data_IF_825707096435
#
_entry.id   IF_825707096435
#
_cell.length_a   1.000
_cell.length_b   1.000
_cell.length_c   1.000
_cell.angle_alpha   90.00
_cell.angle_beta   90.00
_cell.angle_gamma   90.00
#
_symmetry.space_group_name_H-M   'P 1'
#
loop_
_entity.id
_entity.type
_entity.pdbx_description
1 polymer ?
#
# COMPACT_ATOMS: atom_id res chain seq x y z
N UNK A 1 -0.91 -12.84 13.04
CA UNK A 1 0.18 -13.59 12.81
C UNK A 1 1.28 -13.34 12.21
N UNK A 2 2.59 -12.76 12.35
CA UNK A 2 3.45 -11.95 11.22
C UNK A 2 3.95 -13.14 10.90
N UNK A 3 4.11 -12.91 9.02
CA UNK A 3 4.95 -14.04 7.92
C UNK A 3 5.65 -12.80 7.15
N UNK A 4 6.76 -13.33 6.68
CA UNK A 4 7.61 -12.80 5.38
C UNK A 4 7.32 -13.77 4.46
N UNK A 5 6.99 -12.88 3.31
CA UNK A 5 7.07 -13.34 1.82
C UNK A 5 7.77 -12.37 1.01
N UNK A 6 8.05 -13.17 0.29
CA UNK A 6 8.56 -12.68 -1.04
C UNK A 6 7.98 -11.19 -1.55
N UNK A 7 9.00 -10.03 -1.94
CA UNK A 7 8.22 -8.88 -2.07
C UNK A 7 7.74 -8.66 -3.62
N UNK A 8 7.65 -10.19 -4.40
CA UNK A 8 6.67 -10.01 -5.28
C UNK A 8 5.11 -10.53 -5.45
N UNK A 9 5.21 -11.31 -4.16
CA UNK A 9 4.27 -11.74 -4.01
C UNK A 9 3.22 -11.16 -2.47
N UNK A 10 3.65 -10.03 -2.83
CA UNK A 10 2.54 -8.74 -2.28
C UNK A 10 2.44 -7.34 -3.04
N UNK A 11 1.00 -7.30 -3.25
CA UNK A 11 0.71 -6.62 -4.26
C UNK A 11 0.37 -5.02 -3.32
N UNK A 12 0.55 -4.07 -4.26
CA UNK A 12 -0.20 -2.63 -3.65
C UNK A 12 -1.63 -2.40 -3.72
N UNK A 13 -1.77 -1.38 -3.12
CA UNK A 13 -3.12 -0.93 -2.98
C UNK A 13 -3.54 0.36 -3.15
N UNK A 14 -1.77 1.00 -3.60
CA UNK A 14 -1.84 2.61 -3.66
C UNK A 14 -1.47 2.87 -4.39
N UNK A 15 -1.99 4.06 -5.81
CA UNK A 15 -1.13 4.42 -6.93
C UNK A 15 0.13 5.46 -6.73
N UNK A 16 0.22 6.19 -5.68
CA UNK A 16 1.31 7.10 -5.75
C UNK A 16 2.01 7.02 -4.21
N UNK A 17 2.62 7.17 -4.05
CA UNK A 17 3.02 8.07 -2.41
C UNK A 17 3.61 9.12 -2.35
N UNK A 18 3.12 9.42 -1.20
CA UNK A 18 3.43 11.05 -0.61
C UNK A 18 5.04 11.29 -0.47
N UNK A 19 5.82 12.44 -0.64
CA UNK A 19 7.37 12.79 -0.65
C UNK A 19 7.44 12.90 0.66
N UNK A 20 6.36 13.53 1.42
CA UNK A 20 6.93 13.64 2.73
C UNK A 20 6.74 12.65 3.90
N UNK A 21 5.60 11.70 3.17
CA UNK A 21 5.43 10.47 3.87
C UNK A 21 6.67 9.74 4.02
N UNK A 22 7.04 9.48 2.84
CA UNK A 22 8.56 9.13 2.64
C UNK A 22 9.75 9.64 3.17
N UNK A 23 9.88 10.94 3.23
CA UNK A 23 10.46 11.87 4.15
C UNK A 23 10.88 11.15 5.90
N UNK A 24 9.13 11.18 6.38
CA UNK A 24 9.25 10.90 7.56
C UNK A 24 9.70 9.24 8.14
N UNK A 25 9.75 8.38 6.73
CA UNK A 25 9.61 6.88 6.73
C UNK A 25 11.23 6.92 6.61
N UNK A 26 12.31 7.85 6.13
CA UNK A 26 13.43 7.75 5.27
C UNK A 26 14.13 8.21 6.83
N UNK A 27 13.71 8.91 8.09
CA UNK A 27 14.44 9.54 9.04
C UNK A 27 14.99 8.26 10.01
N UNK A 28 13.73 7.72 10.13
CA UNK A 28 14.21 6.44 11.32
C UNK A 28 14.60 4.81 10.53
N UNK A 29 14.40 4.72 9.51
CA UNK A 29 14.28 3.51 8.48
C UNK A 29 15.90 2.81 8.43
N UNK A 30 15.92 1.82 8.76
CA UNK A 30 17.88 1.05 8.59
C UNK A 30 17.41 0.41 7.64
N UNK A 31 18.49 1.18 6.78
CA UNK A 31 18.31 0.25 5.48
C UNK A 31 19.25 -1.22 5.14
N UNK A 32 20.35 -1.24 6.38
CA UNK A 32 21.24 -2.26 6.62
C UNK A 32 20.51 -3.46 7.04
N UNK A 33 19.90 -2.77 8.39
CA UNK A 33 18.59 -3.60 9.11
C UNK A 33 17.39 -3.37 9.18
N UNK A 34 16.87 -3.29 8.47
CA UNK A 34 15.36 -2.80 8.20
C UNK A 34 14.29 -3.25 9.08
N UNK A 35 13.61 -2.71 10.01
CA UNK A 35 13.71 -2.79 11.13
C UNK A 35 11.77 -1.96 11.13
N UNK A 36 11.14 -2.39 11.44
CA UNK A 36 9.56 -1.66 10.69
C UNK A 36 8.56 -2.96 11.59
N UNK A 37 7.50 -2.52 11.81
CA UNK A 37 6.48 -3.42 12.13
C UNK A 37 5.80 -4.49 11.17
N UNK A 38 5.13 -5.62 11.07
CA UNK A 38 4.62 -5.81 10.02
C UNK A 38 3.72 -5.41 9.40
N UNK A 39 3.69 -5.33 8.19
CA UNK A 39 2.87 -4.27 7.69
C UNK A 39 1.00 -4.92 7.47
N UNK A 40 0.07 -4.27 7.40
CA UNK A 40 -0.85 -4.56 7.45
C UNK A 40 -1.12 -5.06 6.32
N UNK A 41 -2.01 -6.34 5.92
CA UNK A 41 -1.86 -7.15 4.81
C UNK A 41 -3.94 -7.81 4.46
N UNK A 42 -3.87 -8.54 3.53
CA UNK A 42 -4.93 -9.43 3.36
C UNK A 42 -5.05 -9.43 1.97
N UNK A 43 -5.86 -11.53 2.14
CA UNK A 43 -6.06 -12.07 1.03
C UNK A 43 -7.18 -11.65 0.34
N UNK A 44 -6.77 -11.52 -1.31
CA UNK A 44 -8.06 -11.74 -2.33
C UNK A 44 -7.73 -12.31 -3.27
N UNK A 45 -8.81 -13.56 -4.00
CA UNK A 45 -8.49 -14.22 -5.10
C UNK A 45 -7.33 -14.82 -4.97
N UNK A 46 -6.75 -15.03 -3.91
CA UNK A 46 -5.49 -16.24 -3.50
C UNK A 46 -4.16 -15.69 -3.56
N UNK A 47 -4.37 -13.95 -3.77
CA UNK A 47 -3.23 -13.17 -3.74
C UNK A 47 -3.07 -12.26 -2.59
N UNK A 48 -1.81 -11.72 -2.34
CA UNK A 48 -1.88 -10.64 -0.93
C UNK A 48 -1.57 -9.47 -1.40
N UNK A 49 -2.45 -8.44 -0.59
CA UNK A 49 -1.98 -7.01 -0.68
C UNK A 49 -1.94 -6.28 0.84
N UNK A 50 -1.63 -5.18 -0.27
CA UNK A 50 -1.22 -4.34 1.39
C UNK A 50 -2.30 -3.62 2.11
N UNK A 51 -2.83 -3.82 3.12
CA UNK A 51 -3.85 -3.13 3.27
C UNK A 51 -3.49 -1.54 4.04
N UNK A 52 -1.94 -1.22 4.35
CA UNK A 52 -1.86 -0.30 4.95
C UNK A 52 0.17 -0.20 4.87
N UNK A 53 0.62 0.70 4.37
CA UNK A 53 2.04 0.81 4.89
C UNK A 53 3.04 0.68 3.91
N UNK A 54 2.70 1.36 2.41
CA UNK A 54 3.03 1.20 1.38
C UNK A 54 4.40 2.07 1.05
N UNK A 55 5.01 3.09 2.21
CA UNK A 55 5.81 4.15 2.08
C UNK A 55 6.92 2.61 2.50
N UNK A 56 6.44 2.31 4.12
CA UNK A 56 7.36 1.32 4.87
C UNK A 56 7.56 0.19 3.43
N UNK A 57 7.12 -0.16 2.88
CA UNK A 57 7.09 -1.57 2.03
C UNK A 57 8.56 -0.74 0.59
N UNK A 58 7.83 0.68 0.40
CA UNK A 58 8.37 0.93 -0.83
C UNK A 58 10.33 1.57 -0.39
N UNK A 59 10.22 1.83 1.40
CA UNK A 59 11.58 1.78 1.80
C UNK A 59 12.16 0.49 1.67
N UNK A 60 11.73 -0.46 2.41
CA UNK A 60 12.36 -2.13 2.03
C UNK A 60 12.87 -2.30 0.83
N UNK A 61 11.97 -1.58 -0.36
CA UNK A 61 12.11 -1.75 -1.65
C UNK A 61 13.69 -1.45 -1.93
N UNK A 62 13.37 0.24 -2.14
CA UNK A 62 14.72 0.80 -2.06
C UNK A 62 15.87 0.39 -1.20
N UNK A 63 15.87 -0.61 0.14
CA UNK A 63 17.21 -0.92 0.26
C UNK A 63 17.42 -2.64 0.01
N UNK A 64 16.97 -3.17 -1.12
CA UNK A 64 16.74 -4.21 -2.37
C UNK A 64 16.53 -5.41 -0.96
N UNK A 65 15.43 -5.13 -0.08
CA UNK A 65 14.95 -6.58 0.27
C UNK A 65 14.09 -7.24 -0.11
N UNK A 66 14.49 -8.75 -0.66
CA UNK A 66 13.84 -9.76 -1.05
C UNK A 66 12.37 -10.15 -0.30
N UNK A 67 12.18 -9.85 0.72
CA UNK A 67 11.05 -9.81 1.48
C UNK A 67 10.14 -8.84 2.25
N UNK A 68 9.33 -8.83 2.36
CA UNK A 68 8.37 -7.86 3.49
C UNK A 68 7.80 -9.12 4.91
N UNK A 69 8.05 -8.15 5.71
CA UNK A 69 7.33 -8.51 7.21
C UNK A 69 5.76 -7.90 7.09
N UNK A 70 4.88 -8.95 6.81
CA UNK A 70 3.53 -8.51 6.82
C UNK A 70 2.77 -9.33 8.02
N UNK A 71 1.51 -8.59 8.39
CA UNK A 71 0.47 -9.24 9.17
C UNK A 71 -0.56 -9.23 7.93
N UNK A 72 -1.61 -10.85 8.44
CA UNK A 72 -2.73 -10.55 7.97
C UNK A 72 -3.59 -9.85 8.89
N UNK A 73 -4.38 -9.01 7.97
CA UNK A 73 -5.37 -7.86 9.23
C UNK A 73 -6.76 -8.28 8.66
N UNK A 74 -7.69 -9.37 9.52
CA UNK A 74 -8.43 -9.75 8.86
C UNK A 74 -9.66 -8.64 9.42
N UNK A 75 -9.68 -7.47 9.87
CA UNK A 75 -10.81 -6.36 9.84
C UNK A 75 -10.67 -5.40 8.53
N UNK A 76 -9.64 -5.98 7.42
CA UNK A 76 -9.86 -5.00 6.60
C UNK A 76 -11.30 -5.56 5.55
N UNK A 77 -12.24 -6.58 5.80
CA UNK A 77 -13.31 -7.28 5.23
C UNK A 77 -14.75 -6.93 6.03
N UNK A 78 -14.27 -6.60 6.94
CA UNK A 78 -15.05 -6.04 8.53
C UNK A 78 -15.68 -4.91 8.83
N UNK A 79 -14.58 -4.57 8.94
CA UNK A 79 -14.27 -3.07 9.45
C UNK A 79 -14.07 -1.75 8.68
N UNK A 80 -13.33 -2.00 7.36
CA UNK A 80 -13.76 -1.02 6.33
C UNK A 80 -14.20 -1.45 5.20
N UNK A 81 -14.29 0.11 4.52
CA UNK A 81 -15.16 -0.15 2.98
C UNK A 81 -14.15 -0.79 2.34
N UNK A 82 -14.60 -2.13 2.54
CA UNK A 82 -13.67 -3.11 1.26
C UNK A 82 -13.99 -2.57 -0.04
N UNK A 83 -15.31 -2.38 -0.41
CA UNK A 83 -15.43 -1.96 -1.86
C UNK A 83 -14.32 -0.96 -2.30
N UNK A 84 -14.12 0.04 -1.49
CA UNK A 84 -12.71 1.02 -1.77
C UNK A 84 -11.11 0.47 -2.05
N UNK A 85 -11.77 -0.79 -1.07
CA UNK A 85 -10.19 -1.97 -1.18
C UNK A 85 -9.89 -2.41 -3.29
N UNK A 86 -11.35 -2.89 -3.24
CA UNK A 86 -11.03 -3.22 -4.62
C UNK A 86 -11.28 -2.46 -5.57
N UNK A 87 -11.50 -1.15 -5.49
CA UNK A 87 -11.45 -0.18 -6.43
C UNK A 87 -9.92 0.15 -6.88
N UNK A 88 -9.19 -0.14 -5.56
CA UNK A 88 -8.02 -0.04 -5.39
C UNK A 88 -6.86 -0.62 -6.21
N UNK A 89 -7.55 -2.02 -6.24
CA UNK A 89 -7.06 -2.84 -6.94
C UNK A 89 -7.13 -2.53 -8.36
N UNK A 90 -8.42 -2.38 -8.71
CA UNK A 90 -8.76 -2.35 -10.49
C UNK A 90 -7.79 -0.96 -10.88
N UNK A 91 -7.23 0.05 -10.31
CA UNK A 91 -6.56 0.81 -10.74
C UNK A 91 -5.50 0.71 -10.75
N UNK A 92 -4.77 -0.24 -9.51
CA UNK A 92 -3.59 -0.71 -9.72
C UNK A 92 -3.26 -1.67 -10.85
N UNK A 93 -4.21 -2.29 -11.27
CA UNK A 93 -4.11 -2.87 -12.61
C UNK A 93 -4.06 -2.40 -14.08
N UNK A 94 -5.11 -1.53 -14.00
CA UNK A 94 -5.17 -0.71 -14.87
C UNK A 94 -3.59 0.16 -15.55
N UNK A 95 -3.12 0.79 -14.44
CA UNK A 95 -2.21 1.29 -13.90
C UNK A 95 -0.68 1.02 -13.55
N UNK A 96 -0.68 -0.49 -14.70
CA UNK A 96 0.39 -1.49 -14.79
C UNK A 96 1.08 -1.56 -13.24
N UNK A 97 0.61 -1.45 -11.97
CA UNK A 97 1.22 -2.03 -11.03
C UNK A 97 1.00 -3.01 -9.98
N UNK A 98 1.88 -3.94 -10.24
CA UNK A 98 1.87 -5.46 -9.64
C UNK A 98 2.77 -5.49 -8.05
N UNK A 99 3.91 -4.80 -8.73
CA UNK A 99 4.22 -5.14 -6.81
C UNK A 99 4.95 -3.51 -6.26
N UNK A 100 5.45 -3.59 -5.25
CA UNK A 100 6.03 -2.14 -4.37
C UNK A 100 7.23 -1.52 -5.53
N UNK A 101 8.07 -2.05 -6.40
CA UNK A 101 9.14 -1.65 -7.41
C UNK A 101 8.41 -0.68 -8.00
N UNK A 102 7.18 -1.16 -9.11
CA UNK A 102 5.97 -0.20 -9.79
C UNK A 102 5.68 0.87 -9.00
N UNK A 103 6.01 1.42 -7.79
CA UNK A 103 5.72 2.67 -7.04
C UNK A 103 7.07 3.79 -7.52
N UNK A 104 8.46 2.97 -8.02
CA UNK A 104 9.26 3.75 -8.63
C UNK A 104 9.34 4.84 -9.35
N UNK A 105 9.06 5.96 -9.22
CA UNK A 105 8.69 7.51 -10.06
C UNK A 105 7.13 7.70 -9.83
N UNK A 106 6.78 6.91 -8.85
CA UNK A 106 5.15 7.39 -8.31
C UNK A 106 5.17 8.18 -6.85
N UNK A 107 6.04 8.53 -6.85
CA UNK A 107 6.41 9.61 -5.25
C UNK A 107 6.06 10.95 -5.67
N UNK A 108 5.05 11.54 -5.31
CA UNK A 108 4.49 13.06 -5.68
C UNK A 108 4.72 13.81 -4.25
N UNK A 109 4.30 15.04 -4.61
CA UNK A 109 4.53 16.44 -3.65
C UNK A 109 3.20 16.10 -2.89
N UNK A 110 3.01 16.37 -1.72
CA UNK A 110 1.71 16.09 -0.63
C UNK A 110 0.60 17.04 -1.17
N UNK A 111 0.43 17.83 -1.51
CA UNK A 111 -0.51 18.67 -2.91
C UNK A 111 -1.03 17.49 -3.54
N UNK A 112 0.02 16.78 -4.44
CA UNK A 112 -0.71 16.20 -5.76
C UNK A 112 -0.62 14.46 -4.87
N UNK A 113 -0.38 14.11 -3.96
CA UNK A 113 -0.99 12.89 -3.05
C UNK A 113 -2.10 13.23 -2.74
N UNK A 114 -2.31 14.49 -2.18
CA UNK A 114 -3.75 14.45 -1.66
C UNK A 114 -4.91 14.38 -2.69
N UNK A 115 -4.69 15.24 -4.07
CA UNK A 115 -5.28 15.37 -5.51
C UNK A 115 -5.79 13.91 -6.22
N UNK A 116 -4.27 13.10 -6.08
CA UNK A 116 -4.25 11.93 -6.77
C UNK A 116 -4.36 10.72 -6.41
N UNK A 117 -4.48 10.67 -4.94
CA UNK A 117 -4.49 9.71 -4.28
C UNK A 117 -5.59 10.04 -3.31
N UNK A 118 -5.71 10.34 -1.98
CA UNK A 118 -6.32 10.62 -0.69
C UNK A 118 -7.78 11.03 -1.90
N UNK A 119 -8.24 12.81 -2.36
CA UNK A 119 -9.21 12.08 -2.70
C UNK A 119 -10.01 11.49 -3.99
N UNK A 120 -9.39 11.03 -4.38
CA UNK A 120 -9.87 10.10 -5.27
C UNK A 120 -10.72 9.20 -4.69
N UNK A 121 -9.72 8.49 -3.60
CA UNK A 121 -10.04 7.52 -2.57
C UNK A 121 -11.42 7.37 -1.17
N UNK A 122 -11.23 8.96 -1.02
CA UNK A 122 -12.70 9.54 -1.14
C UNK A 122 -13.90 9.62 -1.26
N UNK A 123 -13.97 9.98 -2.74
CA UNK A 123 -14.83 9.83 -3.58
C UNK A 123 -15.36 8.61 -3.65
N UNK A 124 -15.57 7.27 -3.71
CA UNK A 124 -15.47 6.13 -3.73
C UNK A 124 -16.01 5.70 -2.74
N UNK A 125 -15.41 5.81 -1.33
CA UNK A 125 -15.18 5.85 0.09
C UNK A 125 -17.03 6.45 -0.12
N UNK A 126 -16.93 7.60 -0.35
CA UNK A 126 -18.96 8.70 -0.17
C UNK A 126 -19.91 8.15 -1.58
N UNK A 127 -19.31 7.78 -2.89
CA UNK A 127 -20.06 7.30 -3.82
C UNK A 127 -20.47 5.69 -2.73
N UNK A 128 -19.82 4.43 -2.55
CA UNK A 128 -20.68 3.24 -1.75
C UNK A 128 -21.46 3.78 -0.70
N UNK A 129 -21.21 4.62 0.43
CA UNK A 129 -21.67 4.95 1.95
C UNK A 129 -23.61 5.94 1.05
N UNK A 130 -23.34 6.31 -0.15
CA UNK A 130 -24.58 6.32 -0.87
C UNK A 130 -25.72 5.68 -1.48
N UNK A 131 -25.21 4.57 -1.95
CA UNK A 131 -25.51 3.52 -2.41
C UNK A 131 -25.77 2.53 -1.49
N UNK A 132 -25.75 2.30 -0.72
CA UNK A 132 -25.89 1.15 0.57
C UNK A 132 -27.29 1.58 1.41
#
# INVERSE_FOLDING_TARGET
MARRLPLSDVRPTQLYLSSEKLAGVLEWFDFDEPNYEPLPAFEHDGEWYLADGHTRAFAASLAGAETLRIEHDESVREEYDFEVYLRCLEWCEDAGIETIDDLHGRVVSPNAYQELWIDRCQRVSDDAHETA
#
